data_IF_141696550116
#
_entry.id   IF_141696550116
#
_cell.length_a   1.000
_cell.length_b   1.000
_cell.length_c   1.000
_cell.angle_alpha   90.00
_cell.angle_beta   90.00
_cell.angle_gamma   90.00
#
_symmetry.space_group_name_H-M   'P 1'
#
loop_
_entity.id
_entity.type
_entity.pdbx_description
1 polymer ?
#
# COMPACT_ATOMS: atom_id res chain seq x y z
N UNK A 1 -3.17 -28.84 12.51
CA UNK A 1 -2.31 -28.07 13.57
C UNK A 1 -2.06 -26.68 13.66
N UNK A 2 -3.27 -26.06 13.88
CA UNK A 2 -3.29 -24.58 13.80
C UNK A 2 -2.01 -23.53 15.00
N UNK A 3 -1.42 -22.86 14.27
CA UNK A 3 -0.05 -21.74 15.23
C UNK A 3 -0.92 -20.57 15.39
N UNK A 4 -1.55 -20.13 16.70
CA UNK A 4 -2.04 -19.37 16.64
C UNK A 4 -0.87 -18.34 16.78
N UNK A 5 -1.23 -17.23 15.52
CA UNK A 5 -0.37 -16.01 15.40
C UNK A 5 -0.69 -15.12 16.58
N UNK A 6 0.13 -14.56 17.16
CA UNK A 6 0.06 -13.18 18.25
C UNK A 6 -0.55 -12.15 17.57
N UNK A 7 -1.84 -12.30 18.16
CA UNK A 7 -3.00 -10.89 18.08
C UNK A 7 -1.86 -9.79 19.12
N UNK A 8 -1.77 -8.80 18.67
CA UNK A 8 -1.87 -7.58 19.26
C UNK A 8 -2.73 -7.35 20.39
N UNK A 9 -3.28 -8.06 21.46
CA UNK A 9 -4.21 -7.80 22.10
C UNK A 9 -3.97 -6.30 22.81
N UNK A 10 -4.60 -5.40 22.29
CA UNK A 10 -5.08 -3.88 23.01
C UNK A 10 -5.96 -4.27 24.35
N UNK A 11 -4.92 -4.44 25.27
CA UNK A 11 -5.85 -4.36 26.96
C UNK A 11 -6.88 -3.21 26.73
N UNK A 12 -7.64 -3.93 27.19
CA UNK A 12 -9.07 -3.29 27.65
C UNK A 12 -8.66 -3.17 29.37
N UNK A 13 -8.78 -2.50 29.62
CA UNK A 13 -9.06 -1.75 30.96
C UNK A 13 -10.48 -1.79 31.67
N UNK A 14 -10.12 -2.95 32.35
CA UNK A 14 -11.36 -3.19 33.15
C UNK A 14 -11.65 -1.79 34.16
N UNK A 15 -13.19 -1.39 33.89
CA UNK A 15 -14.18 0.14 34.72
C UNK A 15 -14.67 -0.94 35.73
N UNK A 16 -13.97 -0.29 36.65
CA UNK A 16 -15.32 -0.81 37.93
C UNK A 16 -16.38 -0.17 37.59
N UNK A 17 -17.54 -0.92 38.46
CA UNK A 17 -18.96 -1.36 38.67
C UNK A 17 -19.26 0.40 39.24
N UNK A 18 -19.56 1.10 38.67
CA UNK A 18 -21.00 2.11 38.84
C UNK A 18 -22.01 2.16 37.94
N UNK A 19 -23.52 2.06 38.70
CA UNK A 19 -24.25 2.08 38.05
C UNK A 19 -25.17 3.61 37.29
N UNK A 20 -26.39 3.27 36.18
CA UNK A 20 -26.93 4.15 35.79
C UNK A 20 -26.87 5.00 34.79
N UNK A 21 -27.47 5.38 34.05
CA UNK A 21 -27.32 6.44 32.91
C UNK A 21 -27.43 6.25 31.37
N UNK A 22 -27.92 5.87 30.73
CA UNK A 22 -28.08 6.30 29.03
C UNK A 22 -26.91 5.96 27.99
N UNK A 23 -27.52 4.85 27.33
CA UNK A 23 -26.96 4.25 25.74
C UNK A 23 -26.52 5.86 25.30
N UNK A 24 -25.52 5.92 25.01
CA UNK A 24 -25.24 7.29 23.58
C UNK A 24 -24.09 6.65 23.10
N UNK A 25 -24.37 6.81 21.43
CA UNK A 25 -23.92 6.51 20.26
C UNK A 25 -23.15 7.08 19.97
N UNK A 26 -21.50 6.17 20.58
CA UNK A 26 -19.97 6.38 20.15
C UNK A 26 -19.83 6.58 18.86
N UNK A 27 -20.13 7.56 18.53
CA UNK A 27 -19.86 7.72 16.54
C UNK A 27 -17.94 7.75 17.03
N UNK A 28 -17.78 6.80 16.54
CA UNK A 28 -15.96 7.04 16.09
C UNK A 28 -15.58 7.92 15.02
N UNK A 29 -15.64 9.24 15.31
CA UNK A 29 -14.87 10.00 14.81
C UNK A 29 -13.36 9.71 14.31
N UNK A 30 -13.69 9.53 12.64
CA UNK A 30 -12.56 9.00 12.09
C UNK A 30 -11.99 10.60 12.08
N UNK A 31 -10.25 10.50 12.69
CA UNK A 31 -9.74 11.78 12.33
C UNK A 31 -9.09 11.74 10.82
N UNK A 32 -9.46 13.09 10.78
CA UNK A 32 -9.22 13.48 9.29
C UNK A 32 -7.75 13.73 9.38
N UNK A 33 -6.64 13.35 8.53
CA UNK A 33 -5.61 13.79 8.35
C UNK A 33 -5.85 15.25 7.56
N UNK A 34 -6.14 15.85 7.87
CA UNK A 34 -6.22 17.34 7.82
C UNK A 34 -4.74 17.73 7.85
N UNK A 35 -4.61 18.61 6.69
CA UNK A 35 -2.88 19.51 6.90
C UNK A 35 -3.61 20.43 7.36
N UNK A 36 -2.78 20.58 8.67
CA UNK A 36 -3.09 21.71 9.41
C UNK A 36 -2.34 21.88 11.24
N UNK A 37 -0.95 21.82 10.67
CA UNK A 37 0.00 22.61 12.28
C UNK A 37 -0.34 22.03 13.96
N UNK A 38 -0.98 20.67 13.68
CA UNK A 38 -1.18 19.83 15.08
C UNK A 38 -0.48 18.54 15.15
N UNK A 39 0.82 18.36 15.58
CA UNK A 39 1.32 16.82 15.25
C UNK A 39 0.44 16.47 16.76
N UNK A 40 -0.09 15.35 15.84
CA UNK A 40 -1.34 14.25 16.04
C UNK A 40 -0.27 13.36 17.13
N UNK A 41 -0.29 13.65 18.79
CA UNK A 41 0.14 12.86 19.58
C UNK A 41 -0.26 11.13 19.46
N UNK A 42 0.24 10.20 18.60
CA UNK A 42 -0.47 9.04 18.81
C UNK A 42 0.46 8.13 19.87
N UNK A 43 0.59 7.98 21.25
CA UNK A 43 1.64 7.66 21.96
C UNK A 43 1.21 6.08 22.07
N UNK A 44 0.34 5.21 21.96
CA UNK A 44 0.51 3.95 21.56
C UNK A 44 1.60 3.61 20.53
N UNK A 45 0.81 4.24 18.97
CA UNK A 45 1.85 3.79 17.99
C UNK A 45 3.23 4.51 18.37
N UNK A 46 3.89 5.15 18.49
CA UNK A 46 5.09 5.70 18.94
C UNK A 46 5.65 4.51 20.07
N UNK A 47 5.02 4.11 20.85
CA UNK A 47 5.90 3.22 21.79
C UNK A 47 5.78 1.58 21.24
N UNK A 48 4.98 1.48 20.31
CA UNK A 48 4.88 0.72 19.15
C UNK A 48 5.96 0.27 18.33
N UNK A 49 6.05 1.45 17.53
CA UNK A 49 7.55 1.72 16.91
C UNK A 49 9.11 1.80 17.48
N UNK A 50 9.04 2.46 18.96
CA UNK A 50 10.22 2.19 19.70
C UNK A 50 10.26 1.07 20.18
N UNK A 51 9.42 0.07 20.37
CA UNK A 51 9.68 -1.41 21.09
C UNK A 51 9.96 -2.38 20.08
N UNK A 52 9.55 -2.13 18.40
CA UNK A 52 9.39 -3.24 17.59
C UNK A 52 11.04 -2.58 16.68
N UNK A 53 11.23 -1.48 16.50
CA UNK A 53 12.90 -1.06 16.55
C UNK A 53 14.37 -1.66 16.99
N UNK A 54 13.56 -1.93 18.55
CA UNK A 54 14.37 -2.80 19.26
C UNK A 54 14.76 -4.35 19.18
N UNK A 55 13.55 -4.85 18.29
CA UNK A 55 13.33 -6.18 17.63
C UNK A 55 14.05 -5.78 16.40
N UNK A 56 13.72 -5.09 15.61
CA UNK A 56 14.62 -4.92 14.08
C UNK A 56 15.96 -4.45 14.22
N UNK A 57 16.59 -4.36 15.30
CA UNK A 57 17.87 -4.35 15.55
C UNK A 57 17.97 -5.77 16.19
N UNK A 58 17.70 -6.26 16.60
CA UNK A 58 18.08 -7.96 17.27
C UNK A 58 17.95 -8.69 15.75
N UNK A 59 17.42 -8.64 15.15
CA UNK A 59 17.34 -9.16 13.82
C UNK A 59 17.88 -8.64 12.59
N UNK A 60 18.73 -7.64 12.75
CA UNK A 60 19.89 -7.44 11.83
C UNK A 60 19.57 -6.37 10.85
N UNK A 61 18.12 -6.10 10.93
CA UNK A 61 16.86 -4.87 9.44
C UNK A 61 16.97 -3.90 10.83
N UNK A 62 18.71 -3.09 10.21
CA UNK A 62 18.80 -2.19 11.10
C UNK A 62 18.27 -1.07 10.12
N UNK A 63 18.09 -0.91 8.45
CA UNK A 63 17.59 0.25 7.94
C UNK A 63 15.76 0.10 8.23
N UNK A 64 15.36 -0.72 8.55
CA UNK A 64 13.81 -0.86 9.02
C UNK A 64 14.12 -0.28 10.49
N UNK A 65 14.75 -0.72 11.56
CA UNK A 65 15.15 -0.34 12.90
C UNK A 65 15.01 1.01 12.93
N UNK A 66 15.77 1.79 11.73
CA UNK A 66 16.29 3.11 11.66
C UNK A 66 15.01 4.15 11.62
N UNK A 67 14.23 3.47 10.62
CA UNK A 67 12.64 3.90 10.18
C UNK A 67 11.89 3.76 11.26
N UNK A 68 11.40 2.96 12.11
CA UNK A 68 10.41 2.85 13.29
C UNK A 68 11.19 4.01 14.13
N UNK A 69 12.44 4.35 14.45
CA UNK A 69 12.72 4.97 15.56
C UNK A 69 12.58 6.17 15.11
N UNK A 70 13.11 6.78 13.93
CA UNK A 70 12.19 7.88 13.14
C UNK A 70 10.80 8.29 12.91
N UNK A 71 9.94 7.01 12.96
CA UNK A 71 8.59 7.03 12.92
C UNK A 71 8.01 7.38 14.36
N UNK A 72 8.73 6.28 15.48
CA UNK A 72 8.00 6.91 16.88
C UNK A 72 8.43 8.12 17.47
N UNK A 73 9.33 8.70 16.88
CA UNK A 73 10.34 10.11 17.28
C UNK A 73 8.58 11.04 16.45
N UNK A 74 8.26 11.20 15.20
CA UNK A 74 7.16 11.59 14.44
C UNK A 74 6.50 11.61 15.29
N UNK A 75 5.15 10.34 16.02
CA UNK A 75 4.37 10.07 16.35
C UNK A 75 4.19 10.69 17.96
N UNK A 76 5.33 11.31 18.41
CA UNK A 76 5.43 11.98 19.39
C UNK A 76 5.84 11.43 20.87
N UNK A 77 6.85 10.47 20.37
CA UNK A 77 7.48 9.60 21.89
C UNK A 77 8.02 10.29 21.80
N UNK A 78 8.20 10.07 23.70
CA UNK A 78 8.40 11.18 24.88
C UNK A 78 10.21 11.55 24.64
N UNK A 79 10.07 12.66 24.65
CA UNK A 79 11.51 13.36 24.38
C UNK A 79 12.67 13.57 25.51
N UNK A 80 12.18 13.05 26.19
CA UNK A 80 12.92 12.24 27.85
C UNK A 80 13.74 10.77 27.28
N UNK A 81 13.01 9.90 26.67
CA UNK A 81 13.11 8.67 26.07
C UNK A 81 13.93 9.25 24.91
N UNK A 82 14.59 9.90 23.80
CA UNK A 82 14.43 9.65 22.57
C UNK A 82 16.49 9.29 22.47
N UNK A 83 17.12 9.53 23.71
CA UNK A 83 18.33 9.13 23.85
C UNK A 83 18.73 7.66 23.91
N UNK A 84 17.63 6.88 24.04
CA UNK A 84 17.32 5.33 23.88
C UNK A 84 17.19 4.96 22.48
N UNK A 85 16.63 5.35 21.78
CA UNK A 85 16.09 5.70 20.51
C UNK A 85 17.50 5.98 19.63
N UNK A 86 17.89 6.98 19.76
CA UNK A 86 19.14 7.58 18.89
C UNK A 86 20.45 6.79 19.28
N UNK A 87 20.93 6.31 20.72
CA UNK A 87 22.01 5.51 20.51
C UNK A 87 21.55 4.20 20.03
N UNK A 88 20.36 3.36 20.00
CA UNK A 88 20.24 2.20 18.92
C UNK A 88 20.13 2.15 17.32
N UNK A 89 19.99 4.19 16.96
CA UNK A 89 19.99 4.32 15.71
C UNK A 89 21.92 4.79 15.45
N UNK A 90 21.95 5.46 16.04
CA UNK A 90 24.02 5.02 16.07
C UNK A 90 24.53 3.90 15.99
N UNK A 91 23.72 2.69 16.62
CA UNK A 91 24.57 1.48 16.99
C UNK A 91 23.97 0.58 15.43
N UNK A 92 22.78 0.98 14.74
CA UNK A 92 22.68 0.61 13.13
C UNK A 92 23.56 0.97 12.57
N UNK A 93 24.04 2.07 12.23
CA UNK A 93 24.56 2.98 11.25
C UNK A 93 26.00 2.45 11.72
N UNK A 94 26.85 2.17 12.66
CA UNK A 94 27.68 1.69 13.08
C UNK A 94 28.23 0.40 12.62
N UNK A 95 26.44 -1.07 12.71
CA UNK A 95 26.96 -2.03 12.66
C UNK A 95 26.79 -2.01 10.18
N UNK A 96 26.54 -0.91 9.92
CA UNK A 96 26.06 -1.02 8.56
C UNK A 96 27.72 0.37 7.94
N UNK A 97 28.61 0.04 8.84
CA UNK A 97 30.08 0.71 8.21
C UNK A 97 29.79 2.47 7.87
N UNK A 98 28.39 2.51 8.42
CA UNK A 98 28.05 4.33 8.03
C UNK A 98 28.30 5.36 9.52
N UNK A 99 29.82 5.55 9.08
CA UNK A 99 30.11 6.18 9.94
C UNK A 99 29.85 7.78 9.91
N UNK A 100 30.09 8.61 8.94
CA UNK A 100 29.88 9.57 9.34
C UNK A 100 28.32 9.83 9.77
N UNK A 101 27.22 8.77 9.78
CA UNK A 101 26.00 9.23 9.85
C UNK A 101 25.69 8.97 11.13
N UNK A 102 26.53 7.72 11.87
CA UNK A 102 26.44 6.97 13.00
C UNK A 102 27.25 8.88 14.43
N UNK A 103 28.40 9.52 13.58
CA UNK A 103 28.83 9.95 14.37
C UNK A 103 27.85 11.25 14.51
N UNK A 104 27.58 11.90 13.81
CA UNK A 104 26.13 12.86 13.33
C UNK A 104 25.27 12.47 14.68
N UNK A 105 24.42 11.35 14.41
CA UNK A 105 23.38 10.85 15.74
C UNK A 105 23.89 10.71 17.11
N UNK A 106 25.03 10.71 17.66
CA UNK A 106 25.79 10.64 18.62
C UNK A 106 25.71 11.99 19.61
N UNK A 107 26.46 13.09 18.16
CA UNK A 107 26.32 13.90 18.48
C UNK A 107 25.16 14.74 19.03
N UNK A 108 24.22 15.00 18.71
CA UNK A 108 22.93 15.20 18.81
C UNK A 108 22.33 14.53 19.79
N UNK A 109 22.60 13.26 20.10
CA UNK A 109 22.20 13.00 21.36
C UNK A 109 22.54 13.16 22.65
N UNK A 110 23.76 13.49 22.25
CA UNK A 110 25.24 14.01 23.95
C UNK A 110 24.37 15.66 24.15
N UNK A 111 23.96 15.96 22.93
CA UNK A 111 22.84 17.63 22.81
C UNK A 111 21.85 17.38 23.37
N UNK A 112 21.38 16.90 23.20
CA UNK A 112 20.15 16.12 23.38
C UNK A 112 19.57 15.52 25.12
N UNK A 113 20.72 15.06 25.18
CA UNK A 113 21.03 14.73 27.15
C UNK A 113 21.12 15.55 27.42
N UNK A 114 21.78 16.77 27.44
CA UNK A 114 22.01 17.99 28.25
C UNK A 114 20.97 18.93 28.19
N UNK A 115 19.95 19.29 27.75
CA UNK A 115 19.05 19.97 27.06
C UNK A 115 18.15 19.38 28.00
N UNK A 116 17.70 18.37 28.72
CA UNK A 116 16.54 17.82 29.29
C UNK A 116 16.69 17.38 30.94
N UNK A 117 15.22 17.94 30.85
CA UNK A 117 15.61 17.43 32.66
C UNK A 117 15.43 15.58 33.05
N UNK A 118 16.11 15.03 32.73
CA UNK A 118 16.64 13.80 33.75
C UNK A 118 17.07 13.94 34.62
N UNK A 119 16.99 12.17 35.28
CA UNK A 119 17.34 12.02 36.25
C UNK A 119 18.70 11.76 36.22
N UNK A 120 19.99 12.14 37.11
CA UNK A 120 20.96 12.32 36.84
C UNK A 120 22.08 10.83 36.55
N UNK A 121 21.60 9.85 37.47
CA UNK A 121 21.75 8.28 37.20
C UNK A 121 21.50 8.19 35.62
N UNK A 122 20.87 8.47 35.27
CA UNK A 122 20.10 8.18 33.54
C UNK A 122 20.57 8.99 32.67
N UNK A 123 21.06 10.19 32.99
CA UNK A 123 21.76 11.01 32.33
C UNK A 123 22.85 10.42 32.11
N UNK A 124 24.18 10.39 33.65
CA UNK A 124 25.10 9.69 33.15
C UNK A 124 25.78 8.37 32.39
N UNK A 125 24.80 7.40 33.00
CA UNK A 125 24.94 6.17 31.66
C UNK A 125 24.51 6.32 30.91
N UNK A 126 23.24 7.45 30.43
CA UNK A 126 23.29 7.23 28.73
C UNK A 126 24.32 7.82 27.70
N UNK A 127 24.89 8.99 28.34
CA UNK A 127 26.19 9.99 28.08
C UNK A 127 27.60 9.06 28.13
N UNK A 128 27.84 8.00 29.05
CA UNK A 128 28.56 7.14 29.00
C UNK A 128 28.08 6.17 27.93
N UNK A 129 27.38 5.79 27.35
CA UNK A 129 27.38 4.62 26.33
C UNK A 129 27.14 5.88 25.49
N UNK A 130 27.12 6.62 25.05
CA UNK A 130 27.28 7.58 23.76
C UNK A 130 28.52 7.86 23.43
N UNK A 131 29.66 7.99 24.68
CA UNK A 131 31.11 8.58 24.68
C UNK A 131 31.94 7.53 24.38
N UNK A 132 31.31 6.16 24.67
CA UNK A 132 31.97 4.73 23.99
C UNK A 132 31.43 4.31 22.86
N UNK A 133 30.34 4.50 21.99
CA UNK A 133 29.58 4.29 20.49
C UNK A 133 30.25 5.65 20.11
N UNK A 134 31.23 6.68 20.82
CA UNK A 134 31.50 7.37 19.49
C UNK A 134 33.45 7.31 19.82
N UNK A 135 33.63 6.80 20.54
CA UNK A 135 35.16 6.31 20.75
C UNK A 135 35.03 4.72 19.74
N UNK A 136 34.25 3.92 19.79
CA UNK A 136 34.06 2.83 19.13
C UNK A 136 34.18 3.48 17.60
N UNK A 137 33.51 4.82 16.97
CA UNK A 137 33.17 5.24 15.32
C UNK A 137 34.84 5.57 15.59
N UNK A 138 35.17 5.96 16.12
CA UNK A 138 37.20 6.81 15.79
C UNK A 138 37.49 5.51 15.67
N UNK A 139 37.94 4.05 16.16
CA UNK A 139 38.68 3.47 16.37
C UNK A 139 38.73 2.25 15.20
N UNK A 140 37.31 2.26 14.54
CA UNK A 140 36.90 0.91 13.86
C UNK A 140 37.84 1.64 12.43
N UNK A 141 39.07 0.94 12.50
CA UNK A 141 40.01 0.81 10.54
C UNK A 141 38.98 -0.65 10.37
N UNK A 142 38.83 -0.81 8.67
CA UNK A 142 37.43 -0.97 7.97
C UNK A 142 37.57 -2.63 7.91
N UNK A 143 38.50 -3.59 9.06
CA UNK A 143 38.76 -5.12 8.77
C UNK A 143 38.51 -5.76 9.53
N UNK A 144 37.58 -5.67 10.95
CA UNK A 144 37.54 -7.06 12.18
C UNK A 144 35.94 -7.10 11.78
N UNK A 145 35.54 -7.66 11.45
CA UNK A 145 33.75 -8.58 11.50
C UNK A 145 33.52 -9.15 12.19
N UNK A 146 34.37 -8.79 13.70
CA UNK A 146 33.91 -9.52 14.85
C UNK A 146 32.91 -8.96 15.30
N UNK A 147 32.58 -7.56 15.89
CA UNK A 147 32.30 -6.25 16.58
C UNK A 147 31.01 -5.97 16.08
N UNK A 148 29.71 -6.49 15.75
CA UNK A 148 28.44 -6.09 15.88
C UNK A 148 28.21 -5.44 16.32
N UNK A 149 27.69 -4.31 17.02
CA UNK A 149 26.95 -3.85 18.17
C UNK A 149 25.77 -4.68 18.66
N UNK A 150 25.63 -5.22 19.52
CA UNK A 150 23.99 -5.81 19.92
C UNK A 150 23.47 -5.52 21.10
N UNK A 151 22.36 -5.53 21.44
CA UNK A 151 21.53 -5.29 22.36
C UNK A 151 21.89 -6.97 23.54
N UNK A 152 22.31 -6.61 25.04
CA UNK A 152 22.41 -7.23 25.90
C UNK A 152 20.95 -8.18 25.95
N UNK A 153 20.53 -9.09 24.65
CA UNK A 153 19.44 -9.86 25.20
C UNK A 153 19.71 -12.09 24.42
N UNK A 154 19.34 -12.46 25.18
CA UNK A 154 20.12 -13.77 25.58
C UNK A 154 19.27 -14.73 24.29
N UNK A 155 18.97 -14.07 23.16
CA UNK A 155 18.06 -15.08 22.17
C UNK A 155 19.30 -15.72 21.65
N UNK A 156 18.85 -16.99 20.94
CA UNK A 156 20.08 -17.59 20.38
C UNK A 156 19.53 -17.37 18.90
N UNK A 157 20.84 -17.41 18.05
CA UNK A 157 21.42 -16.97 16.80
C UNK A 157 20.30 -18.01 15.70
N UNK A 158 19.79 -19.27 16.44
CA UNK A 158 19.27 -20.11 15.34
C UNK A 158 17.46 -19.84 15.18
N UNK A 159 16.95 -18.77 15.79
CA UNK A 159 16.02 -18.29 15.99
C UNK A 159 15.64 -16.98 14.88
N UNK A 160 16.35 -17.00 14.60
CA UNK A 160 16.76 -15.72 13.63
C UNK A 160 16.45 -15.86 11.92
N UNK A 161 17.08 -16.70 11.42
CA UNK A 161 16.99 -17.28 10.38
C UNK A 161 15.78 -17.70 9.80
N UNK A 162 15.31 -18.81 10.68
CA UNK A 162 13.64 -19.12 10.60
C UNK A 162 12.60 -18.32 10.17
N UNK A 163 12.97 -17.01 10.86
CA UNK A 163 11.80 -15.85 10.56
C UNK A 163 11.83 -15.07 10.02
N UNK A 164 13.17 -15.06 9.38
CA UNK A 164 13.48 -13.81 8.23
C UNK A 164 13.29 -14.49 6.94
N UNK A 165 12.84 -15.88 6.83
CA UNK A 165 12.25 -16.18 6.01
C UNK A 165 12.06 -14.82 4.26
N UNK A 166 12.75 -14.44 3.92
CA UNK A 166 12.28 -13.52 3.35
C UNK A 166 12.11 -13.75 1.86
N UNK A 167 10.90 -14.23 1.65
CA UNK A 167 10.31 -14.00 0.24
C UNK A 167 10.80 -13.10 -0.20
N UNK A 168 11.88 -13.03 -0.76
CA UNK A 168 11.80 -11.45 -1.73
C UNK A 168 10.85 -11.81 -3.16
N UNK A 169 9.92 -11.10 -2.88
CA UNK A 169 9.12 -10.66 -4.46
C UNK A 169 9.78 -10.89 -5.39
N UNK A 170 10.25 -11.43 -6.22
CA UNK A 170 11.46 -11.00 -7.65
C UNK A 170 10.89 -10.02 -8.29
N UNK A 171 11.99 -9.37 -8.99
CA UNK A 171 11.53 -8.24 -9.48
C UNK A 171 11.02 -8.47 -10.63
N UNK A 172 9.71 -7.99 -11.28
CA UNK A 172 9.65 -8.04 -12.82
C UNK A 172 10.64 -8.69 -13.73
N UNK A 173 10.83 -8.91 -14.91
CA UNK A 173 11.75 -9.35 -15.31
C UNK A 173 11.89 -8.32 -16.62
N UNK A 174 13.32 -7.88 -17.29
CA UNK A 174 12.78 -7.37 -18.33
C UNK A 174 12.70 -8.03 -19.52
N UNK A 175 11.66 -7.22 -20.43
CA UNK A 175 10.86 -7.60 -21.88
C UNK A 175 12.68 -7.29 -22.98
N UNK A 176 13.53 -7.95 -23.26
CA UNK A 176 14.58 -7.24 -23.97
C UNK A 176 14.43 -6.97 -25.49
N UNK A 177 13.09 -6.95 -26.03
CA UNK A 177 12.88 -6.52 -27.40
C UNK A 177 11.13 -6.40 -27.33
N UNK A 178 10.72 -4.84 -26.91
CA UNK A 178 9.47 -4.66 -27.08
C UNK A 178 9.03 -4.08 -28.34
N UNK A 179 7.77 -4.97 -28.91
CA UNK A 179 7.02 -4.55 -29.86
C UNK A 179 6.69 -2.80 -30.38
N UNK A 180 6.85 -2.41 -31.11
CA UNK A 180 6.79 -1.24 -31.25
C UNK A 180 5.42 -0.37 -30.93
N UNK A 181 4.26 -1.24 -30.95
CA UNK A 181 2.85 -0.59 -31.04
C UNK A 181 2.58 -1.37 -29.31
N UNK A 182 3.19 -2.60 -29.01
CA UNK A 182 2.54 -2.90 -28.07
C UNK A 182 4.03 -2.87 -26.91
N UNK A 183 4.25 -2.04 -26.09
CA UNK A 183 5.68 -1.89 -25.54
C UNK A 183 5.99 -2.97 -24.43
N UNK A 184 4.29 -3.44 -24.14
CA UNK A 184 4.61 -5.04 -22.95
C UNK A 184 4.95 -6.03 -23.74
N UNK A 185 4.92 -6.28 -25.01
CA UNK A 185 4.82 -7.12 -25.95
C UNK A 185 5.88 -7.50 -26.34
N UNK A 186 6.93 -8.98 -26.15
CA UNK A 186 7.62 -8.89 -27.10
C UNK A 186 7.24 -9.16 -28.48
N UNK A 187 8.28 -8.79 -29.28
CA UNK A 187 8.52 -8.44 -31.34
C UNK A 187 8.43 -9.88 -31.50
N UNK A 188 8.53 -11.16 -30.89
CA UNK A 188 8.08 -12.68 -31.38
C UNK A 188 6.62 -12.80 -31.23
N UNK A 189 6.08 -11.81 -31.32
CA UNK A 189 4.34 -12.07 -30.36
C UNK A 189 3.86 -10.69 -30.99
N UNK A 190 2.42 -10.98 -32.14
CA UNK A 190 1.66 -10.05 -32.82
C UNK A 190 0.41 -10.16 -32.10
N UNK A 191 -0.62 -9.11 -32.04
CA UNK A 191 -1.74 -9.20 -31.53
C UNK A 191 -1.98 -9.30 -33.31
N UNK A 192 -3.27 -10.51 -33.08
CA UNK A 192 -4.25 -10.87 -34.00
C UNK A 192 -5.52 -10.57 -34.19
N UNK A 193 -6.71 -10.28 -35.17
CA UNK A 193 -7.90 -10.33 -34.91
C UNK A 193 -8.61 -10.82 -35.34
N UNK A 194 -9.97 -11.46 -35.20
CA UNK A 194 -10.80 -12.40 -35.88
C UNK A 194 -12.05 -12.53 -35.35
N UNK A 195 -13.26 -11.80 -36.44
CA UNK A 195 -14.85 -11.92 -36.00
C UNK A 195 -15.10 -12.73 -34.09
N UNK A 196 -15.06 -14.29 -34.50
CA UNK A 196 -15.14 -15.00 -33.76
C UNK A 196 -14.27 -14.88 -32.20
N UNK A 197 -13.11 -14.61 -32.02
CA UNK A 197 -12.25 -14.70 -31.39
C UNK A 197 -11.68 -13.27 -30.18
N UNK A 198 -12.23 -12.46 -31.46
CA UNK A 198 -11.60 -10.84 -30.96
C UNK A 198 -10.07 -10.95 -31.11
N UNK A 199 -9.77 -9.89 -30.59
CA UNK A 199 -7.90 -9.81 -29.75
C UNK A 199 -7.65 -11.08 -29.40
N UNK A 200 -6.42 -11.42 -30.19
CA UNK A 200 -5.63 -12.95 -29.49
C UNK A 200 -4.38 -12.25 -29.97
N UNK A 201 -3.47 -12.79 -29.59
CA UNK A 201 -2.20 -13.02 -29.29
C UNK A 201 -1.77 -14.37 -29.98
N UNK A 202 -0.51 -14.16 -30.97
CA UNK A 202 0.09 -15.08 -32.03
C UNK A 202 1.65 -15.00 -31.81
N UNK A 203 2.23 -15.94 -32.07
CA UNK A 203 3.94 -16.02 -32.72
C UNK A 203 3.79 -15.75 -33.55
N UNK A 204 4.66 -14.55 -34.03
CA UNK A 204 5.16 -13.93 -35.31
C UNK A 204 6.70 -14.63 -36.02
N UNK A 205 7.82 -15.24 -34.68
CA UNK A 205 8.46 -15.87 -34.71
C UNK A 205 8.46 -17.01 -33.90
N UNK A 206 9.97 -18.12 -34.17
CA UNK A 206 10.21 -19.13 -32.99
C UNK A 206 10.22 -18.60 -32.05
N UNK A 207 9.64 -18.90 -30.89
CA UNK A 207 10.12 -19.18 -29.37
C UNK A 207 10.25 -20.40 -28.84
N UNK A 208 11.77 -19.62 -27.98
CA UNK A 208 12.36 -20.98 -27.15
C UNK A 208 11.88 -20.79 -25.45
N UNK A 209 11.86 -22.44 -25.16
CA UNK A 209 11.53 -21.96 -23.70
C UNK A 209 12.32 -21.45 -22.72
N UNK A 210 11.16 -20.50 -22.05
CA UNK A 210 12.02 -19.56 -21.00
C UNK A 210 12.15 -17.86 -21.51
N UNK A 211 11.48 -17.93 -22.76
CA UNK A 211 11.86 -16.28 -23.77
C UNK A 211 10.40 -15.82 -22.86
N UNK A 212 10.99 -14.57 -22.24
CA UNK A 212 9.95 -13.63 -21.66
C UNK A 212 8.82 -12.94 -23.02
N UNK A 213 7.61 -13.10 -22.86
CA UNK A 213 6.53 -12.80 -24.08
C UNK A 213 5.83 -11.40 -23.95
N UNK A 214 5.44 -11.10 -22.59
CA UNK A 214 4.52 -10.05 -22.00
C UNK A 214 5.10 -9.57 -20.47
N UNK A 215 5.45 -8.47 -20.40
CA UNK A 215 5.79 -7.65 -19.40
C UNK A 215 5.07 -6.48 -18.89
N UNK A 216 3.58 -6.82 -17.67
CA UNK A 216 2.82 -5.68 -17.62
C UNK A 216 2.68 -5.34 -16.25
N UNK A 217 2.44 -3.92 -16.06
CA UNK A 217 2.62 -3.49 -14.76
C UNK A 217 1.15 -3.74 -14.55
N UNK A 218 0.10 -4.39 -13.29
CA UNK A 218 -1.20 -3.95 -13.28
C UNK A 218 -1.57 -2.87 -12.94
N UNK A 219 -2.32 -2.24 -13.57
CA UNK A 219 -3.18 -0.86 -13.70
C UNK A 219 -3.62 -0.94 -11.95
N UNK A 220 -4.48 -1.94 -11.75
CA UNK A 220 -4.96 -1.88 -10.21
C UNK A 220 -5.06 -3.07 -9.57
N UNK A 221 -4.75 -2.91 -8.27
CA UNK A 221 -4.76 -4.28 -7.32
C UNK A 221 -5.62 -4.53 -6.84
N UNK A 222 -6.28 -5.38 -5.89
CA UNK A 222 -7.06 -5.75 -4.71
C UNK A 222 -6.58 -6.97 -3.91
N UNK A 223 -5.52 -6.60 -2.35
CA UNK A 223 -6.14 -8.07 -1.89
C UNK A 223 -7.03 -8.76 -1.42
N UNK A 224 -7.42 -9.56 -1.29
CA UNK A 224 -8.68 -10.38 -0.76
C UNK A 224 -8.98 -9.84 1.02
N UNK A 225 -10.04 -8.92 1.19
CA UNK A 225 -10.73 -8.10 2.02
C UNK A 225 -10.66 -8.96 3.30
N UNK A 226 -10.91 -10.28 2.99
CA UNK A 226 -11.30 -11.02 4.07
C UNK A 226 -10.07 -11.69 4.63
N UNK A 227 -9.21 -11.78 4.24
CA UNK A 227 -7.56 -12.53 4.70
C UNK A 227 -6.62 -12.04 4.69
N UNK A 228 -6.26 -11.22 4.07
CA UNK A 228 -4.60 -10.42 3.61
C UNK A 228 -4.47 -9.21 3.84
N UNK A 229 -5.71 -8.45 3.80
CA UNK A 229 -5.42 -7.18 4.56
C UNK A 229 -4.86 -6.77 5.77
N UNK A 230 -3.90 -7.67 6.85
CA UNK A 230 -3.26 -7.65 7.61
C UNK A 230 -2.16 -7.80 7.68
N UNK A 231 -2.12 -9.22 6.48
CA UNK A 231 -0.56 -10.06 6.32
C UNK A 231 0.19 -9.28 4.94
N UNK A 232 -0.58 -8.64 3.72
CA UNK A 232 0.40 -8.65 2.76
C UNK A 232 0.04 -6.68 2.59
N UNK A 233 1.14 -6.01 1.78
CA UNK A 233 1.02 -4.95 1.73
C UNK A 233 0.05 -4.76 0.67
N UNK A 234 -1.41 -3.55 1.17
CA UNK A 234 -1.86 -3.26 -0.07
C UNK A 234 -1.81 -2.76 -1.12
N UNK A 235 -0.60 -2.00 -1.42
CA UNK A 235 0.03 -1.92 -2.71
C UNK A 235 0.71 -2.67 -3.89
N UNK A 236 1.95 -3.65 -3.26
CA UNK A 236 2.39 -4.67 -3.75
C UNK A 236 1.99 -5.46 -3.97
N UNK A 237 1.17 -6.31 -2.92
CA UNK A 237 0.38 -7.03 -2.63
C UNK A 237 1.77 -8.29 -2.21
N UNK A 238 3.18 -8.23 -1.55
CA UNK A 238 3.66 -8.76 -0.87
C UNK A 238 3.78 -9.09 0.45
N UNK A 239 4.03 -10.39 0.67
CA UNK A 239 3.78 -10.22 2.66
C UNK A 239 5.02 -8.98 3.29
N UNK A 240 4.61 -8.90 4.41
CA UNK A 240 4.51 -7.77 5.14
C UNK A 240 5.31 -8.38 6.35
N UNK A 241 6.74 -8.69 6.53
CA UNK A 241 7.34 -8.94 7.53
C UNK A 241 7.17 -7.78 8.79
N UNK A 242 7.08 -6.69 8.47
CA UNK A 242 7.52 -5.21 9.37
C UNK A 242 6.42 -3.93 8.40
N UNK A 243 5.14 -4.74 9.03
CA UNK A 243 4.21 -3.57 8.46
C UNK A 243 3.75 -2.21 8.78
N UNK A 244 3.80 -1.22 8.08
CA UNK A 244 3.11 0.09 8.32
C UNK A 244 1.85 0.07 8.55
N UNK A 245 1.22 0.86 9.16
CA UNK A 245 -0.34 0.67 9.22
C UNK A 245 -0.89 2.13 8.19
N UNK A 246 -1.96 2.34 7.73
CA UNK A 246 -2.21 3.23 7.22
C UNK A 246 -2.33 4.24 8.34
N UNK A 247 -2.15 5.37 8.39
CA UNK A 247 -1.95 6.69 9.06
C UNK A 247 -3.66 6.78 9.46
N UNK A 248 -4.81 6.81 8.88
CA UNK A 248 -6.24 7.16 8.85
C UNK A 248 -6.97 6.10 9.29
N UNK A 249 -6.69 4.94 8.96
CA UNK A 249 -7.36 3.55 9.48
C UNK A 249 -6.70 2.30 9.67
N UNK A 250 -7.40 1.42 10.79
CA UNK A 250 -6.59 0.46 11.32
C UNK A 250 -6.74 -0.80 10.22
N UNK A 251 -7.44 -0.88 8.99
CA UNK A 251 -7.30 -1.92 7.99
C UNK A 251 -6.77 -2.46 6.62
N UNK A 252 -5.52 -1.61 7.12
CA UNK A 252 -3.98 -1.92 5.88
C UNK A 252 -2.93 -1.61 6.38
N UNK A 253 -2.25 -2.27 5.82
CA UNK A 253 -0.74 -2.53 5.78
C UNK A 253 -0.11 -2.02 4.64
N UNK A 254 1.11 -1.60 5.03
CA UNK A 254 2.35 -1.40 3.83
C UNK A 254 3.60 -2.11 3.88
N UNK A 255 3.92 -2.98 2.79
CA UNK A 255 5.75 -3.39 3.18
C UNK A 255 6.84 -1.98 3.13
N UNK A 256 6.78 -0.77 2.99
CA UNK A 256 7.35 0.02 2.53
C UNK A 256 6.81 1.67 2.64
N UNK A 257 7.00 3.19 2.99
CA UNK A 257 6.61 4.63 3.45
C UNK A 257 6.38 4.53 1.62
N UNK A 258 7.39 3.86 0.87
CA UNK A 258 6.88 4.18 -0.65
C UNK A 258 5.76 3.83 -1.21
N UNK A 259 4.94 2.08 -0.55
CA UNK A 259 3.73 1.87 -0.98
C UNK A 259 2.98 2.53 -0.09
N UNK A 260 3.09 2.76 0.87
CA UNK A 260 1.99 3.67 1.67
C UNK A 260 1.64 5.10 1.55
N UNK A 261 2.68 5.94 0.72
CA UNK A 261 2.63 7.06 0.28
C UNK A 261 2.04 7.05 -1.24
N UNK A 262 2.47 5.96 -2.06
CA UNK A 262 1.61 5.92 -3.06
C UNK A 262 0.34 5.67 -3.50
N UNK A 263 0.10 4.59 -2.45
CA UNK A 263 -1.58 4.31 -2.54
C UNK A 263 -1.93 5.22 -1.83
N UNK A 264 -1.73 5.78 -0.40
CA UNK A 264 -2.24 6.94 -0.05
C UNK A 264 -2.74 8.28 -1.02
N UNK A 265 -1.81 8.35 -2.34
CA UNK A 265 -2.05 9.41 -2.80
C UNK A 265 -2.77 8.88 -4.24
N UNK A 266 -3.01 7.65 -4.54
CA UNK A 266 -4.29 6.39 -5.46
C UNK A 266 -4.85 6.33 -4.86
N UNK A 267 -5.86 5.12 -4.81
CA UNK A 267 -7.01 4.93 -4.65
C UNK A 267 -7.25 4.49 -3.08
N UNK A 268 -5.84 4.52 -2.25
CA UNK A 268 -6.57 4.10 -0.44
C UNK A 268 -6.86 5.61 -0.11
N UNK A 269 -6.09 6.45 -0.46
CA UNK A 269 -7.08 7.69 0.21
C UNK A 269 -8.52 7.87 -0.11
N UNK A 270 -9.01 7.74 -0.88
CA UNK A 270 -10.27 7.66 -1.72
C UNK A 270 -11.20 6.70 -1.09
N UNK A 271 -10.49 5.59 -1.01
CA UNK A 271 -11.39 4.78 -0.38
C UNK A 271 -11.37 4.53 1.20
N UNK A 272 -10.34 4.87 2.18
CA UNK A 272 -10.40 4.78 3.61
C UNK A 272 -11.37 4.65 4.52
N UNK A 273 -11.80 5.72 4.39
CA UNK A 273 -13.58 5.84 5.15
C UNK A 273 -14.85 4.72 4.87
N UNK A 274 -14.46 4.47 3.72
CA UNK A 274 -15.47 3.26 2.88
C UNK A 274 -15.08 1.87 3.35
N UNK A 275 -13.67 1.48 3.63
CA UNK A 275 -13.00 0.45 3.18
C UNK A 275 -13.76 -0.43 4.33
N UNK A 276 -14.00 0.09 5.31
CA UNK A 276 -14.57 -0.97 6.42
C UNK A 276 -15.86 -1.40 5.88
N UNK A 277 -16.61 -0.62 5.61
CA UNK A 277 -18.25 -0.90 4.49
C UNK A 277 -18.00 -2.06 3.74
N UNK A 278 -16.59 -1.87 2.36
CA UNK A 278 -16.32 -2.45 1.61
C UNK A 278 -16.59 -3.92 1.94
N UNK A 279 -15.62 -4.11 2.97
CA UNK A 279 -15.08 -5.54 3.21
C UNK A 279 -16.53 -6.08 3.92
N UNK A 280 -17.02 -5.12 4.69
CA UNK A 280 -18.20 -6.20 5.58
C UNK A 280 -19.36 -6.21 4.71
N UNK A 281 -19.72 -5.76 3.43
CA UNK A 281 -20.31 -6.12 2.43
C UNK A 281 -20.08 -7.31 1.51
N UNK A 282 -18.76 -8.03 1.67
CA UNK A 282 -18.26 -9.20 1.14
C UNK A 282 -18.81 -9.26 -0.60
N UNK A 283 -18.79 -8.06 -1.04
CA UNK A 283 -18.98 -7.51 -2.66
C UNK A 283 -18.53 -8.46 -3.63
N UNK A 284 -16.81 -8.97 -2.85
CA UNK A 284 -16.09 -9.62 -3.72
C UNK A 284 -15.28 -8.70 -4.11
N UNK A 285 -13.71 -9.24 -4.86
CA UNK A 285 -12.52 -8.76 -5.18
C UNK A 285 -12.76 -7.95 -6.37
N UNK A 286 -14.11 -8.61 -7.29
CA UNK A 286 -14.01 -7.82 -8.86
C UNK A 286 -14.52 -6.30 -8.72
N UNK A 287 -15.61 -6.39 -7.75
CA UNK A 287 -16.55 -5.15 -8.21
C UNK A 287 -15.64 -4.05 -7.24
N UNK A 288 -14.51 -4.55 -6.08
CA UNK A 288 -13.59 -3.73 -5.31
C UNK A 288 -12.50 -3.61 -6.12
N UNK A 289 -12.07 -4.40 -7.39
CA UNK A 289 -11.22 -4.31 -8.52
C UNK A 289 -12.05 -2.53 -9.06
N UNK A 290 -12.86 -2.85 -9.63
CA UNK A 290 -13.82 -2.10 -10.74
C UNK A 290 -13.57 -1.03 -9.70
N UNK A 291 -14.27 -0.64 -8.68
CA UNK A 291 -13.87 0.59 -7.82
C UNK A 291 -12.67 1.55 -8.01
N UNK A 292 -11.57 0.60 -7.80
CA UNK A 292 -10.22 1.01 -7.40
C UNK A 292 -9.85 1.38 -8.84
N UNK A 293 -10.59 0.67 -10.17
CA UNK A 293 -10.07 1.07 -10.95
C UNK A 293 -10.52 2.64 -11.33
N UNK A 294 -11.76 2.73 -11.36
CA UNK A 294 -12.21 4.40 -11.08
C UNK A 294 -11.94 5.58 -10.26
N UNK A 295 -11.22 4.88 -9.44
CA UNK A 295 -10.54 5.73 -8.06
C UNK A 295 -9.16 6.30 -8.90
N UNK A 296 -8.01 5.72 -9.70
CA UNK A 296 -6.99 5.51 -9.92
C UNK A 296 -7.18 6.80 -10.72
N UNK A 297 -8.12 7.09 -11.31
CA UNK A 297 -8.71 8.72 -11.89
C UNK A 297 -9.88 9.62 -11.39
N UNK A 298 -9.22 10.80 -11.95
CA UNK A 298 -10.20 11.74 -11.02
C UNK A 298 -11.66 11.60 -11.88
N UNK A 299 -13.00 12.64 -11.28
CA UNK A 299 -13.93 12.95 -11.58
C UNK A 299 -13.92 13.73 -12.70
N UNK A 300 -13.24 14.68 -12.65
CA UNK A 300 -13.11 15.53 -14.12
C UNK A 300 -12.47 14.77 -15.26
N UNK A 301 -11.39 14.72 -14.95
CA UNK A 301 -10.83 13.18 -16.40
C UNK A 301 -11.25 12.14 -16.51
N UNK A 302 -12.40 11.74 -16.07
CA UNK A 302 -13.74 10.88 -16.16
C UNK A 302 -14.33 11.28 -17.21
N UNK A 303 -15.05 12.30 -16.58
CA UNK A 303 -16.22 13.70 -17.31
C UNK A 303 -15.49 13.78 -18.68
N UNK A 304 -14.26 14.35 -19.00
CA UNK A 304 -13.41 14.17 -20.45
C UNK A 304 -13.52 13.04 -21.01
N UNK A 305 -12.97 12.20 -20.37
CA UNK A 305 -12.68 11.03 -21.39
C UNK A 305 -13.30 9.55 -21.76
N UNK A 306 -14.67 9.42 -20.77
CA UNK A 306 -15.67 8.40 -21.18
C UNK A 306 -16.05 8.89 -22.42
N UNK A 307 -16.89 10.14 -22.64
CA UNK A 307 -17.77 10.45 -23.61
C UNK A 307 -16.99 10.17 -24.67
N UNK A 308 -15.22 10.14 -24.94
CA UNK A 308 -15.01 9.99 -26.00
C UNK A 308 -14.80 8.86 -26.39
N UNK A 309 -14.57 8.13 -25.16
CA UNK A 309 -13.99 6.50 -25.30
C UNK A 309 -15.56 6.22 -25.56
N UNK A 310 -16.71 6.53 -25.49
CA UNK A 310 -17.79 5.47 -25.65
C UNK A 310 -18.21 6.05 -27.38
N UNK A 311 -18.04 7.08 -27.84
CA UNK A 311 -17.85 7.41 -29.44
C UNK A 311 -17.11 6.50 -30.00
N UNK A 312 -16.10 6.44 -29.55
CA UNK A 312 -14.56 5.21 -30.07
C UNK A 312 -15.37 3.96 -30.48
N UNK A 313 -15.99 3.15 -29.19
CA UNK A 313 -16.77 2.00 -29.18
C UNK A 313 -17.56 2.17 -30.49
N UNK A 314 -18.33 2.84 -30.60
CA UNK A 314 -19.17 3.43 -31.94
C UNK A 314 -18.49 3.29 -33.15
N UNK A 315 -17.34 3.90 -33.32
CA UNK A 315 -16.94 4.84 -34.54
C UNK A 315 -15.42 3.93 -35.21
N UNK A 316 -14.60 2.86 -34.40
CA UNK A 316 -13.33 2.25 -33.94
C UNK A 316 -13.73 1.31 -34.32
N UNK A 317 -12.52 0.46 -35.37
CA UNK A 317 -12.61 -1.22 -35.55
C UNK A 317 -12.50 -1.85 -34.14
N UNK A 318 -12.70 -2.96 -33.96
CA UNK A 318 -12.79 -3.46 -32.32
C UNK A 318 -11.25 -4.19 -32.64
N UNK A 319 -10.43 -4.25 -33.80
CA UNK A 319 -9.17 -4.55 -33.64
C UNK A 319 -7.93 -3.21 -32.94
N UNK A 320 -8.68 -2.02 -33.30
CA UNK A 320 -7.92 -0.49 -33.09
C UNK A 320 -8.79 -0.19 -31.37
N UNK A 321 -9.19 -0.82 -30.72
CA UNK A 321 -9.68 -0.10 -29.68
C UNK A 321 -8.84 -0.26 -28.52
N UNK A 322 -8.73 0.35 -27.52
CA UNK A 322 -7.56 0.63 -26.48
C UNK A 322 -6.10 1.23 -27.41
N UNK A 323 -6.02 1.28 -28.63
CA UNK A 323 -4.95 1.84 -28.84
C UNK A 323 -5.04 3.61 -29.44
N UNK A 324 -3.71 4.45 -28.57
CA UNK A 324 -4.04 5.73 -28.36
C UNK A 324 -3.82 6.16 -30.47
N UNK A 325 -3.83 7.64 -30.23
CA UNK A 325 -3.85 8.30 -31.65
C UNK A 325 -2.21 7.76 -32.15
N UNK A 326 -1.19 7.70 -31.62
CA UNK A 326 -0.13 7.18 -32.16
C UNK A 326 -0.12 5.89 -32.60
N UNK A 327 -1.27 4.83 -32.20
CA UNK A 327 -1.37 3.38 -32.44
C UNK A 327 -0.42 2.88 -31.52
N UNK A 328 -0.20 3.09 -30.49
CA UNK A 328 0.18 2.70 -29.31
C UNK A 328 -0.52 2.30 -28.00
N UNK A 329 -0.91 0.74 -27.83
CA UNK A 329 -1.04 0.50 -26.72
C UNK A 329 -0.28 0.03 -25.53
N UNK A 330 -1.09 0.87 -24.45
CA UNK A 330 -0.12 1.38 -23.33
C UNK A 330 -0.86 0.85 -21.98
N UNK A 331 -0.67 -0.20 -21.19
CA UNK A 331 -1.25 -1.13 -20.64
C UNK A 331 -1.39 -0.38 -19.14
N UNK A 332 -0.66 0.67 -18.99
CA UNK A 332 -0.11 1.97 -17.75
C UNK A 332 -1.10 2.94 -18.15
N UNK A 333 -1.85 3.13 -19.01
CA UNK A 333 -3.27 4.10 -19.67
C UNK A 333 -4.51 3.61 -18.77
N UNK A 334 -5.33 4.62 -18.55
CA UNK A 334 -7.00 3.98 -18.68
C UNK A 334 -7.45 3.42 -19.94
N UNK A 335 -6.91 3.78 -21.21
CA UNK A 335 -8.05 3.63 -22.65
C UNK A 335 -7.97 2.28 -22.51
N UNK A 336 -6.58 1.60 -22.53
CA UNK A 336 -6.58 0.07 -22.64
C UNK A 336 -8.03 -0.73 -21.91
N UNK A 337 -7.72 -0.36 -20.69
CA UNK A 337 -8.83 -0.95 -19.51
C UNK A 337 -10.07 -0.46 -19.39
N UNK A 338 -10.58 0.64 -20.15
CA UNK A 338 -12.02 1.19 -20.65
C UNK A 338 -12.27 0.06 -21.86
N UNK A 339 -11.45 0.17 -23.09
CA UNK A 339 -11.91 -0.94 -23.82
C UNK A 339 -11.29 -2.47 -23.60
N UNK A 340 -11.49 -2.85 -22.58
CA UNK A 340 -11.62 -4.40 -22.16
C UNK A 340 -13.12 -4.46 -22.53
N UNK A 341 -13.72 -6.42 -22.97
CA UNK A 341 -14.74 -6.74 -23.54
C UNK A 341 -15.47 -6.22 -22.36
N UNK A 342 -16.95 -6.21 -22.48
CA UNK A 342 -17.83 -6.49 -21.11
C UNK A 342 -18.59 -8.00 -21.72
N UNK A 343 -18.89 -8.47 -23.04
CA UNK A 343 -19.24 -9.65 -22.97
C UNK A 343 -21.15 -9.27 -22.75
N UNK A 344 -21.27 -8.21 -22.90
CA UNK A 344 -22.68 -8.05 -22.24
C UNK A 344 -24.16 -8.53 -22.85
N UNK A 345 -23.80 -8.73 -24.01
CA UNK A 345 -25.17 -9.35 -25.07
C UNK A 345 -24.85 -10.69 -24.65
N UNK A 346 -23.94 -11.51 -24.27
CA UNK A 346 -23.84 -13.41 -23.85
C UNK A 346 -24.30 -13.61 -22.17
N UNK A 347 -25.05 -12.46 -21.62
CA UNK A 347 -25.07 -12.55 -20.05
C UNK A 347 -26.67 -12.09 -20.23
N UNK A 348 -27.15 -13.30 -19.00
CA UNK A 348 -28.50 -13.40 -18.91
C UNK A 348 -28.62 -12.11 -18.00
N UNK A 349 -30.34 -11.84 -17.84
CA UNK A 349 -30.53 -10.39 -17.71
C UNK A 349 -30.54 -10.75 -15.79
N UNK A 350 -30.74 -11.49 -15.15
CA UNK A 350 -30.19 -11.66 -13.95
C UNK A 350 -29.02 -11.41 -13.10
N UNK A 351 -27.91 -11.89 -14.40
CA UNK A 351 -26.09 -11.53 -13.86
C UNK A 351 -25.98 -10.11 -14.29
N UNK A 352 -27.52 -9.13 -15.27
CA UNK A 352 -26.90 -8.01 -16.01
C UNK A 352 -27.63 -7.43 -14.66
N UNK A 353 -28.05 -7.52 -13.90
CA UNK A 353 -29.39 -7.03 -12.74
C UNK A 353 -28.54 -6.80 -11.28
N UNK A 354 -27.58 -8.19 -11.34
CA UNK A 354 -26.80 -8.22 -10.15
C UNK A 354 -25.23 -7.48 -10.31
N UNK A 355 -25.02 -6.99 -11.66
CA UNK A 355 -23.85 -6.12 -11.89
C UNK A 355 -24.50 -4.57 -11.65
N UNK A 356 -25.13 -4.55 -12.00
CA UNK A 356 -25.91 -2.99 -11.89
C UNK A 356 -26.39 -2.77 -10.47
N UNK A 357 -26.75 -3.50 -9.79
CA UNK A 357 -27.01 -3.61 -8.21
C UNK A 357 -25.81 -3.12 -7.79
N UNK A 358 -24.50 -3.97 -7.99
CA UNK A 358 -23.22 -3.89 -7.50
C UNK A 358 -22.89 -2.28 -8.33
N UNK A 359 -22.86 -2.26 -9.05
CA UNK A 359 -22.29 -0.79 -9.17
C UNK A 359 -22.86 0.61 -8.28
N UNK A 360 -23.90 0.26 -8.61
CA UNK A 360 -25.14 1.21 -8.04
C UNK A 360 -24.38 1.39 -6.26
N UNK A 361 -24.32 0.47 -5.59
CA UNK A 361 -23.66 0.20 -4.16
C UNK A 361 -22.35 1.09 -3.63
N UNK A 362 -21.48 0.51 -5.09
CA UNK A 362 -20.00 1.14 -5.01
C UNK A 362 -20.54 2.82 -5.65
N UNK A 363 -21.24 3.26 -6.06
CA UNK A 363 -21.23 4.80 -6.26
C UNK A 363 -22.27 5.43 -4.91
N UNK A 364 -22.90 4.58 -4.39
CA UNK A 364 -23.23 5.02 -3.25
C UNK A 364 -21.85 5.47 -1.84
N UNK A 365 -20.97 4.85 -2.32
CA UNK A 365 -20.19 5.08 -1.61
C UNK A 365 -18.85 5.62 -1.75
N UNK A 366 -18.63 5.96 -3.27
CA UNK A 366 -17.88 7.02 -3.85
C UNK A 366 -18.57 8.06 -3.11
N UNK A 367 -20.25 8.25 -3.56
CA UNK A 367 -20.46 9.92 -3.05
C UNK A 367 -20.29 9.97 -1.32
N UNK A 368 -20.49 8.75 -0.58
CA UNK A 368 -19.77 8.85 0.81
C UNK A 368 -18.13 9.04 1.17
N UNK A 369 -17.91 8.92 0.12
CA UNK A 369 -15.77 9.18 0.38
C UNK A 369 -15.85 10.16 0.79
N UNK A 370 -16.49 11.44 -0.21
CA UNK A 370 -16.23 12.96 -0.58
C UNK A 370 -15.26 13.28 -0.79
N UNK A 371 -13.92 11.97 -1.42
CA UNK A 371 -12.76 12.44 -2.07
C UNK A 371 -12.72 11.89 -3.80
N UNK A 372 -13.78 11.80 -3.87
CA UNK A 372 -13.87 11.62 -5.42
C UNK A 372 -14.80 12.10 -6.47
N UNK A 373 -16.00 12.41 -6.00
CA UNK A 373 -16.96 13.14 -6.66
C UNK A 373 -16.53 15.11 -5.98
N UNK A 374 -15.36 15.59 -6.45
CA UNK A 374 -14.93 16.59 -6.17
C UNK A 374 -14.81 17.32 -7.08
N UNK A 375 -14.59 19.05 -6.85
CA UNK A 375 -14.02 19.95 -8.08
C UNK A 375 -12.82 19.58 -8.15
N UNK A 376 -12.02 20.49 -9.42
CA UNK A 376 -10.73 20.58 -9.92
C UNK A 376 -9.74 21.42 -8.38
N UNK A 377 -10.30 21.78 -7.44
CA UNK A 377 -9.77 22.00 -6.18
C UNK A 377 -9.98 21.49 -5.16
N UNK A 378 -10.42 20.70 -5.23
CA UNK A 378 -11.03 19.21 -4.44
C UNK A 378 -12.57 19.85 -2.89
N UNK A 379 -13.13 20.90 -3.69
CA UNK A 379 -13.90 21.08 -3.11
C UNK A 379 -15.58 19.92 -2.95
N UNK A 380 -15.99 19.47 -2.75
CA UNK A 380 -16.61 18.45 -2.23
C UNK A 380 -18.18 18.72 -3.13
N UNK A 381 -18.90 18.50 -4.05
CA UNK A 381 -19.83 18.73 -4.83
C UNK A 381 -21.13 17.84 -4.77
N UNK A 382 -22.68 18.27 -4.97
CA UNK A 382 -23.67 17.40 -5.33
C UNK A 382 -23.72 17.00 -6.46
N UNK A 383 -23.69 15.64 -6.38
CA UNK A 383 -23.18 15.20 -7.98
C UNK A 383 -24.97 15.67 -8.37
N UNK A 384 -24.88 15.88 -10.04
CA UNK A 384 -26.41 15.74 -10.46
C UNK A 384 -26.74 14.57 -11.38
N UNK A 385 -27.79 14.28 -11.85
CA UNK A 385 -27.87 13.14 -12.38
C UNK A 385 -27.26 12.64 -13.47
N UNK A 386 -26.72 13.38 -14.39
CA UNK A 386 -25.92 13.24 -15.59
C UNK A 386 -24.61 12.89 -14.99
N UNK A 387 -23.64 13.00 -13.78
CA UNK A 387 -22.75 12.95 -12.69
C UNK A 387 -22.59 11.16 -12.35
N UNK A 388 -24.33 10.89 -11.89
CA UNK A 388 -24.32 9.93 -11.33
C UNK A 388 -24.36 8.97 -11.90
N UNK A 389 -24.83 9.21 -13.65
CA UNK A 389 -25.23 8.30 -14.21
C UNK A 389 -23.97 8.44 -14.95
N UNK A 390 -22.83 9.11 -15.57
CA UNK A 390 -21.62 8.51 -15.88
C UNK A 390 -20.82 8.12 -14.95
N UNK A 391 -20.66 7.81 -13.47
CA UNK A 391 -19.69 7.41 -12.54
C UNK A 391 -20.35 6.12 -12.77
N UNK A 392 -21.69 5.86 -12.37
CA UNK A 392 -22.41 4.69 -11.97
C UNK A 392 -22.40 3.74 -13.38
N UNK A 393 -22.75 4.41 -14.56
CA UNK A 393 -22.21 3.56 -16.03
C UNK A 393 -20.62 3.12 -16.24
N UNK A 394 -19.69 3.94 -15.77
CA UNK A 394 -18.48 3.64 -15.71
C UNK A 394 -18.30 2.40 -14.54
N UNK A 395 -18.63 2.43 -13.62
CA UNK A 395 -18.32 1.07 -12.49
C UNK A 395 -19.03 -0.11 -13.17
N UNK A 396 -20.12 0.07 -13.77
CA UNK A 396 -20.74 -0.99 -14.26
C UNK A 396 -19.95 -1.86 -15.38
N UNK A 397 -19.47 -0.82 -16.20
CA UNK A 397 -19.03 -1.43 -17.19
C UNK A 397 -17.55 -1.76 -16.62
N UNK A 398 -16.92 -1.54 -15.70
CA UNK A 398 -15.62 -2.08 -15.17
C UNK A 398 -15.76 -3.09 -14.42
N UNK A 399 -16.96 -3.23 -14.18
CA UNK A 399 -17.60 -5.27 -13.28
C UNK A 399 -17.66 -5.91 -14.37
N UNK A 400 -18.25 -5.55 -15.07
CA UNK A 400 -18.30 -6.09 -16.54
C UNK A 400 -17.56 -6.78 -17.43
N UNK A 401 -16.21 -6.03 -17.51
CA UNK A 401 -14.90 -6.48 -17.90
C UNK A 401 -14.29 -6.99 -17.35
N UNK A 402 -14.04 -7.06 -16.12
CA UNK A 402 -13.47 -8.23 -15.09
C UNK A 402 -13.91 -9.10 -14.49
N UNK A 403 -15.48 -9.34 -14.69
CA UNK A 403 -16.19 -10.41 -14.81
C UNK A 403 -15.86 -11.17 -15.99
N UNK A 404 -14.78 -12.18 -16.38
CA UNK A 404 -14.64 -12.67 -17.51
C UNK A 404 -15.56 -13.88 -17.44
N UNK A 405 -16.59 -14.72 -18.21
CA UNK A 405 -17.02 -15.23 -18.50
C UNK A 405 -16.48 -16.88 -17.97
N UNK A 406 -15.51 -17.21 -17.22
CA UNK A 406 -15.29 -18.12 -17.02
C UNK A 406 -16.72 -19.14 -17.07
N UNK A 407 -17.43 -19.47 -18.12
CA UNK A 407 -18.14 -20.51 -18.15
C UNK A 407 -16.84 -22.02 -17.80
N UNK A 408 -16.98 -22.39 -16.68
CA UNK A 408 -17.08 -23.29 -16.16
C UNK A 408 -17.63 -24.23 -17.18
N UNK A 409 -17.85 -24.62 -18.54
CA UNK A 409 -18.64 -25.71 -19.19
C UNK A 409 -18.05 -27.17 -18.08
N UNK A 410 -18.94 -27.88 -17.25
CA UNK A 410 -18.66 -28.97 -17.06
C UNK A 410 -18.06 -30.10 -17.82
#
# INVERSE_FOLDING_TARGET
>A
MYAAHPVLLFGRRKSEEKADGQVTSASGSAVYFNSGNSKIVYQPLAFGFANRSAVLFELNEYDKCVQDIETAISCGYPRILHCKLLERKAKCFIAQRRKAEALKVIETALETSLSLPLDETKRKSSQEALQQLYKQCQIQSLEDSSNTPTCKSDFPSSCVEGFLQKYKTPKPPLLPDPSANIPSLSNKVQLAFSPTQGRFLVAKNDILPGEVLLVEEGYSRVLNLDSHLKTHCSGCLAGCTVPLPCPCCPMVIFCSKECQERELALYHGQECNTLATLAALHIGNIPVLAFRILMQTTYSQLKEMVPIFQEEVLNIPAEKLGFNRNGIYDSSEYRPIFHLVTNKESRSALELFIKCAMAFVLLKLLEKSHHFLVNADGTVFTPSQEDILLSGSTLFTHIMNLFLQFSFHP
#
